data_IF_576999462646
#
_entry.id   IF_576999462646
#
_cell.length_a   1.000
_cell.length_b   1.000
_cell.length_c   1.000
_cell.angle_alpha   90.00
_cell.angle_beta   90.00
_cell.angle_gamma   90.00
#
_symmetry.space_group_name_H-M   'P 1'
#
loop_
_entity.id
_entity.type
_entity.pdbx_description
1 polymer ?
#
# COMPACT_ATOMS: atom_id res chain seq x y z
N UNK A 1 37.01 12.47 7.24
CA UNK A 1 37.23 14.31 6.94
C UNK A 1 35.42 14.54 6.06
N UNK A 2 34.68 15.23 6.91
CA UNK A 2 33.33 15.65 6.09
C UNK A 2 33.49 16.81 5.17
N UNK A 3 32.81 16.65 4.39
CA UNK A 3 32.01 17.55 2.98
C UNK A 3 30.69 17.26 2.40
N UNK A 4 30.05 18.16 3.56
CA UNK A 4 28.58 18.32 2.62
C UNK A 4 28.66 18.90 1.25
N UNK A 5 28.33 18.23 0.03
CA UNK A 5 28.13 19.54 -1.31
C UNK A 5 26.88 18.53 -1.82
N UNK A 6 25.93 19.27 -2.18
CA UNK A 6 24.75 18.99 -2.91
C UNK A 6 24.39 20.14 -4.10
N UNK A 7 24.77 19.34 -5.24
CA UNK A 7 23.72 20.39 -6.34
C UNK A 7 22.65 18.97 -7.05
N UNK A 8 21.19 19.89 -7.24
CA UNK A 8 20.34 19.21 -7.86
C UNK A 8 20.42 18.56 -8.99
N UNK A 9 19.73 17.47 -9.55
CA UNK A 9 19.77 17.14 -11.01
C UNK A 9 19.97 15.82 -11.11
N UNK A 10 20.51 14.54 -10.27
CA UNK A 10 20.34 13.02 -10.52
C UNK A 10 19.35 12.07 -10.07
N UNK A 11 18.61 11.55 -10.82
CA UNK A 11 18.06 10.49 -10.25
C UNK A 11 18.70 9.91 -9.02
N UNK A 12 18.12 9.61 -8.22
CA UNK A 12 18.87 8.95 -6.93
C UNK A 12 20.12 7.94 -7.53
N UNK A 13 21.21 7.85 -6.71
CA UNK A 13 21.80 6.21 -7.44
C UNK A 13 22.38 5.86 -6.04
N UNK A 14 22.13 4.72 -5.42
CA UNK A 14 22.05 3.95 -4.46
C UNK A 14 23.18 4.27 -3.95
N UNK A 15 22.93 5.17 -2.96
CA UNK A 15 24.78 5.12 -2.44
C UNK A 15 25.73 4.03 -2.22
N UNK A 16 26.32 3.40 -2.58
CA UNK A 16 27.28 2.10 -2.11
C UNK A 16 28.21 2.59 -0.65
N UNK A 17 28.02 2.59 0.65
CA UNK A 17 28.72 2.43 1.50
C UNK A 17 29.64 1.15 1.95
N UNK A 18 30.64 1.25 1.95
CA UNK A 18 31.36 0.20 2.86
C UNK A 18 31.46 0.27 4.29
N UNK A 19 30.82 -0.53 4.86
CA UNK A 19 30.67 -1.13 6.11
C UNK A 19 31.42 -1.73 7.09
N UNK A 20 32.79 -1.48 7.25
CA UNK A 20 33.75 -2.14 7.73
C UNK A 20 33.28 -2.72 9.28
N UNK A 21 32.93 -4.11 9.19
CA UNK A 21 32.76 -4.53 10.69
C UNK A 21 31.48 -4.80 10.73
N UNK A 22 30.75 -4.30 9.72
CA UNK A 22 28.82 -4.84 9.34
C UNK A 22 28.79 -6.42 8.95
N UNK A 23 29.62 -6.70 8.26
CA UNK A 23 29.35 -8.08 7.69
C UNK A 23 29.16 -9.46 8.96
N UNK A 24 28.24 -10.02 8.72
CA UNK A 24 27.95 -11.50 9.57
C UNK A 24 29.05 -11.94 9.57
N UNK A 25 29.70 -12.75 11.01
CA UNK A 25 30.26 -13.32 11.06
C UNK A 25 30.31 -14.68 10.24
N UNK A 26 29.36 -14.86 9.33
CA UNK A 26 29.54 -16.10 8.59
C UNK A 26 29.54 -16.23 7.33
N UNK A 27 29.65 -14.56 6.49
CA UNK A 27 29.89 -14.13 5.38
C UNK A 27 29.47 -12.75 5.07
N UNK A 28 29.65 -12.25 3.76
CA UNK A 28 29.42 -11.14 3.33
C UNK A 28 28.29 -11.17 3.27
N UNK A 29 27.19 -9.33 3.63
CA UNK A 29 25.69 -9.01 3.02
C UNK A 29 25.94 -7.73 2.28
N UNK A 30 24.84 -7.75 1.56
CA UNK A 30 24.40 -6.31 0.96
C UNK A 30 22.86 -6.05 1.56
N UNK A 31 23.22 -5.13 2.15
CA UNK A 31 22.03 -4.28 3.13
C UNK A 31 21.05 -3.35 1.91
N UNK A 32 19.96 -3.40 2.15
CA UNK A 32 18.97 -1.90 1.40
C UNK A 32 19.04 -1.01 2.23
N UNK A 33 19.37 0.22 2.99
CA UNK A 33 19.35 1.13 3.44
C UNK A 33 17.87 1.96 3.19
N UNK A 34 16.90 2.44 3.62
CA UNK A 34 15.71 3.66 3.45
C UNK A 34 15.64 4.40 4.57
N UNK A 35 15.76 5.85 4.39
CA UNK A 35 15.56 6.89 5.37
C UNK A 35 14.35 6.77 4.91
N UNK A 36 14.08 7.37 6.36
CA UNK A 36 12.41 7.53 6.14
C UNK A 36 12.60 9.43 6.70
N UNK A 37 11.14 10.46 6.58
CA UNK A 37 11.24 11.49 6.35
C UNK A 37 11.98 12.61 7.96
N UNK A 38 12.02 12.06 8.26
CA UNK A 38 12.86 12.28 9.88
C UNK A 38 14.27 11.97 9.76
N UNK A 39 14.98 11.38 8.73
CA UNK A 39 16.27 11.53 8.13
C UNK A 39 16.76 10.44 9.04
N UNK A 40 15.76 9.66 10.09
CA UNK A 40 16.74 8.11 10.32
C UNK A 40 16.80 7.31 9.22
N UNK A 41 17.93 6.50 8.81
CA UNK A 41 17.85 4.96 8.37
C UNK A 41 17.47 3.74 8.91
N UNK A 42 17.26 2.88 7.87
CA UNK A 42 16.97 1.67 8.69
C UNK A 42 16.99 0.55 7.19
N UNK A 43 17.32 -0.81 7.75
CA UNK A 43 17.50 -1.68 6.49
C UNK A 43 16.23 -2.09 6.57
N UNK A 44 15.62 -2.02 5.35
CA UNK A 44 14.48 -2.48 4.33
C UNK A 44 15.11 -3.99 3.74
N UNK A 45 15.74 -4.31 3.21
CA UNK A 45 16.35 -5.71 2.74
C UNK A 45 17.86 -6.26 3.06
N UNK A 46 18.08 -7.49 3.33
CA UNK A 46 18.89 -7.56 3.22
C UNK A 46 19.46 -9.19 2.40
N UNK A 47 20.27 -9.17 1.95
CA UNK A 47 21.05 -10.56 1.03
C UNK A 47 22.14 -10.95 1.52
N UNK A 48 22.38 -11.98 2.20
CA UNK A 48 23.17 -12.54 2.75
C UNK A 48 23.94 -14.25 2.26
N UNK A 49 25.20 -14.03 1.98
CA UNK A 49 26.01 -15.14 1.50
C UNK A 49 26.40 -15.96 2.74
N UNK A 50 26.65 -16.93 3.11
CA UNK A 50 26.40 -18.26 3.91
C UNK A 50 27.30 -19.10 3.85
N UNK A 51 28.58 -19.24 4.37
CA UNK A 51 29.69 -20.20 4.07
C UNK A 51 29.66 -21.56 5.17
N UNK A 52 29.14 -21.06 6.44
CA UNK A 52 29.75 -21.52 7.46
C UNK A 52 28.53 -22.95 7.96
N UNK A 53 27.32 -22.00 8.08
CA UNK A 53 26.02 -22.98 8.34
C UNK A 53 26.34 -24.34 7.35
N UNK A 54 26.11 -24.49 5.83
CA UNK A 54 26.46 -25.41 5.43
C UNK A 54 27.03 -26.80 5.90
N UNK A 55 28.74 -25.90 6.02
CA UNK A 55 29.58 -27.28 6.68
C UNK A 55 28.95 -27.28 8.84
N UNK A 56 27.96 -26.28 9.82
CA UNK A 56 27.75 -26.64 10.62
C UNK A 56 26.63 -28.15 10.96
N UNK A 57 26.14 -27.90 9.62
CA UNK A 57 24.83 -28.52 9.37
C UNK A 57 25.19 -29.73 8.30
N UNK A 58 26.24 -30.46 7.90
CA UNK A 58 26.97 -31.04 7.20
C UNK A 58 26.47 -31.35 5.77
N UNK A 59 25.86 -30.28 5.27
CA UNK A 59 24.97 -30.02 4.16
C UNK A 59 25.82 -30.75 2.74
N UNK A 60 25.27 -31.05 1.95
CA UNK A 60 26.33 -31.77 0.61
C UNK A 60 24.97 -32.16 -0.65
N UNK A 61 25.66 -32.25 -1.80
CA UNK A 61 25.62 -32.39 -2.87
C UNK A 61 26.33 -33.00 -3.89
N UNK A 62 25.22 -33.68 -5.08
CA UNK A 62 26.13 -34.58 -5.86
C UNK A 62 26.41 -33.55 -7.24
N UNK A 63 27.45 -33.20 -7.57
CA UNK A 63 28.02 -32.38 -8.64
C UNK A 63 27.71 -33.10 -9.91
N UNK A 64 27.81 -32.76 -11.04
CA UNK A 64 28.25 -32.78 -12.58
C UNK A 64 29.07 -33.80 -12.50
N UNK A 65 30.14 -33.77 -11.65
CA UNK A 65 31.43 -35.06 -11.55
C UNK A 65 31.30 -35.93 -10.99
N UNK A 66 29.94 -36.36 -10.26
CA UNK A 66 29.97 -37.63 -9.47
C UNK A 66 30.15 -37.32 -8.21
N UNK A 67 30.83 -36.17 -7.44
CA UNK A 67 31.78 -35.75 -6.45
C UNK A 67 30.86 -35.27 -5.27
N UNK A 68 30.84 -35.00 -3.93
CA UNK A 68 30.18 -34.81 -3.16
C UNK A 68 30.28 -32.96 -3.02
N UNK A 69 30.10 -32.28 -3.16
CA UNK A 69 29.89 -30.48 -3.03
C UNK A 69 29.41 -30.45 -1.79
N UNK A 70 29.59 -29.51 -0.77
CA UNK A 70 28.96 -28.35 -0.13
C UNK A 70 28.34 -27.10 -1.18
N UNK A 71 27.07 -27.21 -0.78
CA UNK A 71 26.13 -25.46 -1.12
C UNK A 71 26.88 -24.40 -0.30
N UNK A 72 26.52 -23.51 -1.01
CA UNK A 72 26.21 -22.01 -0.86
C UNK A 72 25.01 -21.82 -0.11
N UNK A 73 24.91 -21.21 1.30
CA UNK A 73 23.34 -20.97 1.55
C UNK A 73 23.53 -19.04 1.04
N UNK A 74 22.15 -18.82 0.66
CA UNK A 74 22.03 -17.61 0.64
C UNK A 74 20.31 -17.13 1.75
N UNK A 75 20.77 -16.22 2.67
CA UNK A 75 19.67 -15.53 3.20
C UNK A 75 18.93 -14.16 2.79
N UNK A 76 18.05 -14.16 2.11
CA UNK A 76 17.46 -13.16 1.75
C UNK A 76 16.32 -12.89 2.53
N UNK A 77 16.24 -11.64 2.97
CA UNK A 77 14.70 -10.76 3.01
C UNK A 77 14.65 -9.44 2.58
N UNK A 78 13.46 -9.76 1.66
CA UNK A 78 12.94 -8.14 0.38
C UNK A 78 11.81 -7.02 1.77
N UNK A 79 11.60 -7.59 2.58
CA UNK A 79 10.88 -6.56 3.48
C UNK A 79 11.31 -7.37 4.09
N UNK A 80 11.72 -6.59 5.44
CA UNK A 80 12.74 -6.89 6.38
C UNK A 80 11.71 -7.79 7.86
N UNK A 81 11.10 -6.67 8.09
CA UNK A 81 9.87 -7.27 8.93
C UNK A 81 8.53 -6.41 8.67
N UNK A 82 7.68 -7.62 8.20
CA UNK A 82 6.04 -6.66 7.82
C UNK A 82 5.85 -5.86 8.84
N UNK A 83 5.99 -5.82 9.87
CA UNK A 83 6.04 -4.64 11.02
C UNK A 83 6.83 -3.56 10.71
N UNK A 84 7.73 -3.30 10.76
CA UNK A 84 9.19 -2.30 9.98
C UNK A 84 8.12 -1.61 8.56
N UNK A 85 8.16 -2.25 7.71
CA UNK A 85 7.30 -1.97 6.55
C UNK A 85 5.76 -1.55 6.60
N UNK A 86 5.13 -1.83 7.56
CA UNK A 86 3.75 -1.19 7.98
C UNK A 86 3.80 0.02 8.06
N UNK A 87 4.57 0.23 9.23
CA UNK A 87 5.09 1.26 10.06
C UNK A 87 6.03 2.34 9.12
N UNK A 88 6.16 1.80 8.55
CA UNK A 88 7.44 2.89 6.99
C UNK A 88 5.82 3.41 6.20
N UNK A 89 5.13 2.52 6.02
CA UNK A 89 3.84 2.91 4.58
C UNK A 89 2.72 3.85 5.95
N UNK A 90 2.64 3.69 6.88
CA UNK A 90 2.22 4.61 8.19
C UNK A 90 2.70 6.35 8.02
N UNK A 91 4.21 5.72 8.22
CA UNK A 91 4.64 7.58 8.35
C UNK A 91 4.33 7.60 7.19
N UNK A 92 4.91 7.27 5.98
CA UNK A 92 5.05 7.72 4.41
C UNK A 92 3.76 8.64 3.94
N UNK A 93 2.86 7.82 4.05
CA UNK A 93 1.39 7.94 3.84
C UNK A 93 0.45 8.81 4.39
N UNK A 94 0.87 9.21 5.96
CA UNK A 94 0.22 9.57 7.22
C UNK A 94 -1.21 9.34 7.56
N UNK A 95 -1.15 7.65 7.21
CA UNK A 95 -2.65 6.86 7.09
C UNK A 95 -3.32 6.84 5.75
N UNK A 96 -3.17 8.13 5.01
CA UNK A 96 -3.71 7.98 3.76
C UNK A 96 -3.30 6.92 2.69
N UNK A 97 -3.17 5.88 2.94
CA UNK A 97 -2.72 4.61 2.11
C UNK A 97 -3.32 4.72 0.62
N UNK A 98 -2.24 4.24 -0.28
CA UNK A 98 -2.78 4.01 -1.70
C UNK A 98 -4.68 3.41 -1.19
N UNK A 99 -5.45 3.30 -2.70
CA UNK A 99 -6.56 2.61 -2.38
C UNK A 99 -6.85 0.73 -2.45
N UNK A 100 -5.29 -0.01 -3.04
CA UNK A 100 -5.01 -0.95 -2.90
C UNK A 100 -4.90 -1.53 -1.50
N UNK A 101 -4.22 -1.10 -1.21
CA UNK A 101 -3.49 -0.96 0.47
C UNK A 101 -4.69 -0.35 1.50
N UNK A 102 -5.21 0.63 1.14
CA UNK A 102 -6.72 1.12 1.91
C UNK A 102 -7.09 0.14 3.12
N UNK A 103 -7.44 0.15 4.25
CA UNK A 103 -7.87 -0.93 5.42
C UNK A 103 -9.50 -0.27 5.15
N UNK A 104 -10.33 0.83 4.47
CA UNK A 104 -11.22 0.76 3.81
C UNK A 104 -10.82 1.56 2.75
N UNK A 105 -11.51 1.39 1.47
CA UNK A 105 -11.11 1.19 0.30
C UNK A 105 -12.36 2.48 -0.13
N UNK A 106 -13.75 2.29 0.16
CA UNK A 106 -15.24 2.63 0.06
C UNK A 106 -15.79 2.98 1.09
N UNK A 107 -16.35 4.46 1.46
CA UNK A 107 -17.37 4.36 2.71
C UNK A 107 -18.66 4.88 2.15
N UNK A 108 -19.59 4.69 2.03
CA UNK A 108 -21.36 4.49 1.95
C UNK A 108 -21.81 5.54 2.56
N UNK A 109 -22.36 6.63 2.65
CA UNK A 109 -22.43 8.17 2.91
C UNK A 109 -24.13 8.44 3.11
N UNK A 110 -24.98 7.23 3.13
CA UNK A 110 -26.53 7.62 3.28
C UNK A 110 -26.64 9.95 3.51
N UNK A 111 -26.99 9.91 2.62
CA UNK A 111 -27.72 11.28 3.27
C UNK A 111 -28.67 11.39 4.49
N UNK A 112 -29.93 10.29 4.21
CA UNK A 112 -30.65 10.29 5.58
C UNK A 112 -31.08 8.78 5.56
N UNK A 113 -32.27 8.16 6.35
CA UNK A 113 -32.96 7.14 6.73
C UNK A 113 -33.38 5.95 5.58
N UNK A 114 -33.77 7.39 4.69
CA UNK A 114 -34.99 6.53 3.47
C UNK A 114 -33.73 5.85 2.36
N UNK A 115 -32.49 6.03 2.64
CA UNK A 115 -31.05 5.48 1.61
C UNK A 115 -30.32 4.67 2.40
N UNK A 116 -30.68 4.22 3.25
CA UNK A 116 -30.06 3.05 3.96
C UNK A 116 -30.19 1.76 3.17
N UNK A 117 -31.02 1.28 2.60
CA UNK A 117 -31.69 0.25 1.52
C UNK A 117 -30.65 0.16 0.41
N UNK A 118 -30.39 1.21 0.13
CA UNK A 118 -29.95 1.65 -1.32
C UNK A 118 -28.21 1.28 -0.77
N UNK A 119 -28.00 2.24 0.32
CA UNK A 119 -26.24 1.79 0.53
C UNK A 119 -26.00 0.72 1.27
N UNK A 120 -26.82 -0.58 1.77
CA UNK A 120 -27.03 -1.94 2.17
C UNK A 120 -26.70 -2.23 0.89
N UNK A 121 -27.04 -2.27 -0.39
CA UNK A 121 -27.60 -2.58 -1.36
C UNK A 121 -25.63 -2.12 -2.45
N UNK A 122 -25.67 -1.45 -2.56
CA UNK A 122 -23.85 -0.64 -2.86
C UNK A 122 -23.25 -1.27 -2.20
N UNK A 123 -23.23 -1.60 -0.68
CA UNK A 123 -22.00 -2.12 0.48
C UNK A 123 -22.02 -3.43 -0.66
N UNK A 124 -23.03 -4.24 -0.33
CA UNK A 124 -23.22 -5.75 -0.90
C UNK A 124 -22.44 -5.67 -2.58
N UNK A 125 -22.82 -4.72 -3.34
CA UNK A 125 -22.72 -4.90 -4.62
C UNK A 125 -20.66 -4.70 -4.45
N UNK A 126 -19.88 -3.70 -3.99
CA UNK A 126 -18.99 -3.60 -3.81
C UNK A 126 -17.88 -5.11 -2.64
N UNK A 127 -18.47 -5.42 -1.90
CA UNK A 127 -18.15 -6.53 -1.58
C UNK A 127 -17.71 -8.03 -2.44
N UNK A 128 -19.10 -8.09 -3.57
CA UNK A 128 -19.08 -8.57 -4.21
C UNK A 128 -18.27 -9.20 -5.61
N UNK A 129 -17.33 -7.18 -5.46
CA UNK A 129 -16.40 -6.92 -6.45
C UNK A 129 -14.93 -7.22 -5.70
N UNK A 130 -15.33 -7.79 -4.14
CA UNK A 130 -13.78 -7.69 -2.92
C UNK A 130 -13.17 -6.51 -2.36
N UNK A 131 -14.19 -5.35 -3.13
CA UNK A 131 -14.03 -4.36 -2.47
C UNK A 131 -14.12 -4.16 -0.89
N UNK A 132 -13.29 -3.96 0.25
CA UNK A 132 -13.03 -3.12 1.80
C UNK A 132 -14.31 -1.72 1.55
N UNK A 133 -15.65 -2.08 1.75
CA UNK A 133 -16.62 -1.13 2.05
C UNK A 133 -17.32 -1.42 3.71
N UNK A 134 -17.37 -0.01 3.77
CA UNK A 134 -18.49 0.03 5.19
C UNK A 134 -19.36 1.14 4.74
N UNK A 135 -20.57 1.46 5.43
CA UNK A 135 -21.27 2.15 5.56
C UNK A 135 -21.15 3.03 6.83
N UNK A 136 -21.36 4.77 6.82
CA UNK A 136 -21.42 5.37 7.84
C UNK A 136 -22.66 5.84 7.60
N UNK A 137 -23.77 5.67 8.64
CA UNK A 137 -25.16 5.82 8.45
C UNK A 137 -25.40 7.47 9.39
N UNK A 138 -26.46 8.18 9.11
CA UNK A 138 -26.91 8.92 9.54
C UNK A 138 -27.14 9.12 11.15
N UNK A 139 -27.08 8.01 11.59
CA UNK A 139 -26.55 7.88 13.21
C UNK A 139 -25.51 8.22 13.74
N UNK A 140 -24.46 8.82 12.79
CA UNK A 140 -23.19 8.91 13.59
C UNK A 140 -23.00 10.80 13.34
N UNK A 141 -24.10 11.22 12.99
CA UNK A 141 -24.17 12.61 12.67
C UNK A 141 -24.24 12.89 11.40
N UNK A 142 -23.91 14.32 11.42
CA UNK A 142 -24.01 15.20 9.58
C UNK A 142 -23.37 14.65 9.05
N UNK A 143 -23.71 14.50 7.78
CA UNK A 143 -23.36 14.25 6.37
C UNK A 143 -21.74 14.92 6.10
N UNK A 144 -21.73 15.80 6.77
CA UNK A 144 -20.07 16.74 6.89
C UNK A 144 -19.36 16.30 7.87
N UNK A 145 -19.84 15.76 9.19
CA UNK A 145 -19.46 15.19 10.12
C UNK A 145 -18.80 13.42 9.75
N UNK A 146 -19.29 13.00 8.84
CA UNK A 146 -19.21 11.44 8.90
C UNK A 146 -17.81 12.01 7.15
N UNK A 147 -18.18 12.99 6.47
CA UNK A 147 -17.39 13.34 5.55
C UNK A 147 -15.79 13.14 6.15
N UNK A 148 -15.67 14.27 6.69
CA UNK A 148 -14.47 14.40 7.88
C UNK A 148 -14.03 13.56 9.00
N UNK A 149 -14.78 12.40 9.09
CA UNK A 149 -14.35 11.13 9.75
C UNK A 149 -13.77 10.23 9.08
N UNK A 150 -14.39 10.42 7.77
CA UNK A 150 -13.46 9.16 6.39
C UNK A 150 -12.50 10.12 6.18
N UNK A 151 -12.11 10.93 6.14
CA UNK A 151 -11.38 11.88 5.49
C UNK A 151 -10.00 11.02 4.94
N UNK A 152 -9.31 10.14 5.32
CA UNK A 152 -8.88 8.96 5.08
C UNK A 152 -9.12 7.76 3.85
N UNK A 153 -10.46 7.76 3.70
CA UNK A 153 -11.02 6.56 3.08
C UNK A 153 -10.91 7.33 1.50
N UNK A 154 -10.28 6.28 0.37
CA UNK A 154 -9.68 6.88 -0.68
C UNK A 154 -11.34 6.98 -1.85
N UNK A 155 -12.35 6.80 -1.26
CA UNK A 155 -13.33 6.58 -2.27
C UNK A 155 -14.63 7.22 -1.03
N UNK A 156 -15.40 7.81 -1.54
CA UNK A 156 -16.71 8.32 -0.07
C UNK A 156 -17.78 8.65 -0.98
N UNK A 157 -18.62 7.73 -1.16
CA UNK A 157 -19.53 7.38 -1.94
C UNK A 157 -20.95 7.91 -1.15
N UNK A 158 -21.53 9.06 -1.82
CA UNK A 158 -22.78 9.80 -1.17
C UNK A 158 -24.01 9.46 -2.21
N UNK A 159 -24.66 9.08 -1.21
CA UNK A 159 -26.36 8.32 -1.73
C UNK A 159 -27.46 9.43 -1.26
N UNK A 160 -27.92 10.25 -2.12
CA UNK A 160 -29.23 10.65 -1.79
C UNK A 160 -30.40 10.17 -2.52
N UNK A 161 -31.78 11.13 -2.26
CA UNK A 161 -33.01 10.35 -3.17
C UNK A 161 -32.82 10.22 -4.19
N UNK A 162 -32.40 10.91 -4.96
CA UNK A 162 -31.75 11.25 -7.14
C UNK A 162 -31.02 10.21 -7.11
N UNK A 163 -29.90 10.07 -6.36
CA UNK A 163 -28.81 9.10 -6.58
C UNK A 163 -29.13 7.38 -6.49
N UNK A 164 -30.07 7.58 -5.51
CA UNK A 164 -30.69 6.07 -5.14
C UNK A 164 -31.82 5.76 -6.12
N UNK A 165 -32.52 6.74 -6.90
CA UNK A 165 -33.55 6.60 -7.91
C UNK A 165 -33.04 6.69 -9.05
N UNK A 166 -31.82 7.19 -9.49
CA UNK A 166 -31.30 6.70 -10.94
C UNK A 166 -30.25 5.53 -10.82
N UNK A 167 -30.06 4.91 -9.88
CA UNK A 167 -29.07 3.97 -9.66
C UNK A 167 -27.74 4.40 -9.71
N UNK A 168 -27.64 5.86 -9.14
CA UNK A 168 -26.01 6.49 -9.77
C UNK A 168 -25.40 6.72 -8.01
N UNK A 169 -24.17 7.40 -8.39
CA UNK A 169 -23.66 7.58 -6.87
C UNK A 169 -22.39 8.73 -7.63
N UNK A 170 -22.60 9.94 -6.11
CA UNK A 170 -21.85 10.82 -6.47
C UNK A 170 -20.49 10.58 -5.27
N UNK A 171 -19.07 10.54 -5.79
CA UNK A 171 -17.93 10.18 -5.18
C UNK A 171 -17.41 11.40 -5.00
N UNK A 172 -17.02 11.22 -3.81
CA UNK A 172 -15.88 12.61 -3.15
C UNK A 172 -14.59 11.74 -3.14
N UNK A 173 -13.76 12.34 -3.56
CA UNK A 173 -12.16 11.31 -2.99
C UNK A 173 -11.09 12.22 -2.12
N UNK A 174 -10.45 11.40 -1.57
CA UNK A 174 -10.16 11.95 0.08
C UNK A 174 -9.21 13.23 -0.20
N UNK A 175 -8.61 13.80 -1.84
CA UNK A 175 -8.06 14.60 -2.05
C UNK A 175 -8.99 15.92 -2.25
N UNK A 176 -10.46 16.19 -2.50
CA UNK A 176 -11.50 16.85 -1.60
C UNK A 176 -11.58 17.00 -3.01
N UNK A 177 -11.31 16.33 -3.96
CA UNK A 177 -12.25 15.93 -5.85
C UNK A 177 -13.69 15.67 -5.32
N UNK A 178 -14.30 16.29 -6.31
CA UNK A 178 -15.55 15.70 -6.03
C UNK A 178 -16.18 15.31 -7.67
N UNK A 179 -16.40 14.20 -8.06
CA UNK A 179 -17.06 13.40 -9.11
C UNK A 179 -18.97 13.53 -9.50
N UNK A 180 -19.42 14.42 -10.45
CA UNK A 180 -20.66 14.17 -10.87
C UNK A 180 -21.22 13.20 -10.54
N UNK A 181 -22.48 12.38 -10.24
CA UNK A 181 -23.10 11.51 -10.22
C UNK A 181 -23.27 11.07 -11.44
N UNK A 182 -22.61 9.41 -11.80
CA UNK A 182 -22.61 8.53 -12.54
C UNK A 182 -22.94 7.25 -12.17
N UNK A 183 -23.12 6.41 -13.18
CA UNK A 183 -24.09 4.68 -12.84
C UNK A 183 -22.95 4.23 -11.53
N UNK A 184 -23.24 3.23 -10.91
CA UNK A 184 -22.96 2.59 -9.97
C UNK A 184 -21.76 1.77 -10.82
N UNK A 185 -22.69 0.94 -11.44
CA UNK A 185 -21.40 -0.32 -11.73
C UNK A 185 -20.33 0.75 -12.76
N UNK A 186 -20.37 1.85 -13.20
CA UNK A 186 -19.17 2.24 -14.11
C UNK A 186 -18.25 3.30 -12.96
N UNK A 187 -18.54 3.20 -11.61
CA UNK A 187 -17.85 3.66 -10.63
C UNK A 187 -17.30 2.95 -10.08
N UNK A 188 -17.70 1.77 -10.13
CA UNK A 188 -16.92 0.42 -8.87
C UNK A 188 -16.15 -0.12 -10.05
N UNK A 189 -16.50 -0.12 -11.31
CA UNK A 189 -15.59 -0.68 -12.25
C UNK A 189 -14.27 0.06 -12.50
N UNK A 190 -14.06 1.43 -12.12
CA UNK A 190 -12.96 2.28 -12.69
C UNK A 190 -12.49 1.91 -11.07
N UNK A 191 -12.87 1.83 -10.23
CA UNK A 191 -12.13 1.43 -8.72
C UNK A 191 -11.99 0.58 -8.78
N UNK A 192 -12.07 -0.58 -8.68
CA UNK A 192 -11.83 -1.84 -9.11
C UNK A 192 -10.68 -1.94 -10.32
N UNK A 193 -10.75 -1.34 -11.02
CA UNK A 193 -9.15 -1.54 -12.19
C UNK A 193 -8.68 -0.71 -11.60
N UNK A 194 -8.11 0.44 -10.71
CA UNK A 194 -7.18 0.96 -10.31
C UNK A 194 -7.04 0.36 -9.08
N UNK A 195 -7.47 -0.09 -8.61
CA UNK A 195 -7.13 -1.29 -6.98
C UNK A 195 -6.24 -2.82 -7.75
N UNK A 196 -6.71 -3.15 -8.85
CA UNK A 196 -6.30 -4.25 -9.49
C UNK A 196 -4.93 -3.86 -9.71
N UNK A 197 -5.02 -2.82 -10.73
CA UNK A 197 -3.54 -2.74 -10.93
C UNK A 197 -2.28 -1.90 -9.89
N UNK A 198 -2.86 -2.03 -8.75
CA UNK A 198 -2.31 -1.28 -7.91
C UNK A 198 -1.84 -0.21 -7.75
N UNK A 199 -2.17 1.00 -8.59
CA UNK A 199 -2.07 2.36 -8.68
C UNK A 199 -2.62 3.09 -7.32
N UNK A 200 -1.49 4.09 -7.68
CA UNK A 200 -1.12 4.87 -6.55
C UNK A 200 -2.26 6.24 -6.80
N UNK A 201 -2.51 6.09 -7.70
CA UNK A 201 -3.86 7.31 -8.35
C UNK A 201 -5.26 7.01 -7.70
N UNK A 202 -5.95 8.15 -7.30
CA UNK A 202 -7.17 7.82 -6.57
C UNK A 202 -8.31 7.68 -7.82
N UNK A 203 -8.01 8.77 -9.03
CA UNK A 203 -8.98 8.30 -10.18
C UNK A 203 -8.26 8.80 -11.54
N UNK A 204 -8.44 7.66 -12.60
CA UNK A 204 -7.87 8.75 -14.25
C UNK A 204 -9.32 9.52 -14.49
N UNK A 205 -8.76 10.22 -15.20
CA UNK A 205 -9.60 11.61 -16.21
C UNK A 205 -9.63 10.77 -17.27
N UNK A 206 -10.88 10.77 -17.72
CA UNK A 206 -11.14 9.78 -19.19
C UNK A 206 -9.63 10.26 -20.45
N UNK A 207 -8.74 11.51 -20.09
CA UNK A 207 -7.70 12.36 -20.76
C UNK A 207 -6.61 12.03 -20.49
N UNK A 208 -6.40 11.19 -19.59
CA UNK A 208 -4.70 11.30 -19.26
C UNK A 208 -4.07 9.34 -19.25
#
# INVERSE_FOLDING_TARGET
MAAVHRPADRRPRPLREAAEGEAAFYGPKIDVQVTDDAGRESTLSTVQVDFHQPEQFDLHYIGADGAKHRPVMVHRSIIGSVERAVAHLIEQHGGAFPAWLAPTQLVVLPISDSELPDAAALARHCTGLGLRVRIAGPERGSLGARIREARLVPYQAVIGAREAADGHVALRLRDGRRLGPQPVGEALARISALIGAHSTDLWADPAS
#
